data_IF_174598270998
#
_entry.id   IF_174598270998
#
_cell.length_a   1.000
_cell.length_b   1.000
_cell.length_c   1.000
_cell.angle_alpha   90.00
_cell.angle_beta   90.00
_cell.angle_gamma   90.00
#
_symmetry.space_group_name_H-M   'P 1'
#
loop_
_entity.id
_entity.type
_entity.pdbx_description
1 polymer ?
#
# COMPACT_ATOMS: atom_id res chain seq x y z
N UNK A 1 -1.03 -48.69 7.38
CA UNK A 1 -0.35 -47.11 7.10
C UNK A 1 -1.09 -46.92 6.07
N UNK A 2 -1.79 -45.81 5.13
CA UNK A 2 -1.67 -44.22 5.33
C UNK A 2 -2.91 -43.31 5.63
N UNK A 3 -2.54 -42.42 6.36
CA UNK A 3 -3.66 -41.55 6.56
C UNK A 3 -3.49 -40.59 5.13
N UNK A 4 -4.23 -40.47 4.93
CA UNK A 4 -4.23 -39.39 3.40
C UNK A 4 -4.62 -37.98 4.07
N UNK A 5 -3.18 -36.70 4.07
CA UNK A 5 -3.45 -35.65 4.55
C UNK A 5 -4.39 -34.90 2.73
N UNK A 6 -5.85 -34.84 3.13
CA UNK A 6 -6.23 -33.87 2.53
C UNK A 6 -5.75 -32.58 2.83
N UNK A 7 -4.66 -32.00 2.04
CA UNK A 7 -4.03 -30.63 2.10
C UNK A 7 -5.20 -29.99 1.10
N UNK A 8 -6.43 -29.32 1.59
CA UNK A 8 -7.31 -27.93 0.99
C UNK A 8 -6.01 -27.07 0.09
N UNK A 9 -6.44 -26.96 -0.90
CA UNK A 9 -5.90 -25.79 -1.02
C UNK A 9 -6.17 -24.36 -0.49
N UNK A 10 -5.37 -24.23 0.40
CA UNK A 10 -5.59 -22.84 1.47
C UNK A 10 -5.87 -21.63 0.21
N UNK A 11 -7.50 -21.31 0.18
CA UNK A 11 -7.75 -19.95 -0.62
C UNK A 11 -6.92 -18.93 -0.54
N UNK A 12 -5.68 -18.85 -1.67
CA UNK A 12 -4.65 -18.10 -1.81
C UNK A 12 -5.60 -16.52 -2.24
N UNK A 13 -5.88 -15.84 -1.13
CA UNK A 13 -7.30 -14.80 -1.47
C UNK A 13 -6.24 -13.59 -2.13
N UNK A 14 -6.20 -13.50 -3.35
CA UNK A 14 -5.61 -13.15 -4.15
C UNK A 14 -6.28 -11.32 -4.37
N UNK A 15 -6.29 -10.57 -3.10
CA UNK A 15 -6.53 -9.25 -3.78
C UNK A 15 -5.90 -8.84 -4.81
N UNK A 16 -6.64 -8.57 -5.72
CA UNK A 16 -6.72 -8.60 -7.04
C UNK A 16 -6.92 -7.16 -7.49
N UNK A 17 -7.04 -5.97 -6.27
CA UNK A 17 -7.29 -4.54 -6.91
C UNK A 17 -6.50 -3.77 -5.69
N UNK A 18 -5.64 -4.35 -5.23
CA UNK A 18 -4.64 -3.41 -4.04
C UNK A 18 -3.81 -2.58 -4.86
N UNK A 19 -3.40 -1.17 -4.86
CA UNK A 19 -2.52 -0.99 -5.51
C UNK A 19 -1.12 -0.47 -4.11
N UNK A 20 -0.10 -0.44 -4.73
CA UNK A 20 0.91 -0.15 -3.77
C UNK A 20 1.60 1.24 -4.07
N UNK A 21 1.21 2.07 -3.34
CA UNK A 21 2.55 3.31 -3.29
C UNK A 21 3.63 2.89 -2.49
N UNK A 22 4.72 3.59 -2.98
CA UNK A 22 6.10 3.61 -2.46
C UNK A 22 7.05 4.57 -2.65
N UNK A 23 8.02 4.80 -1.38
CA UNK A 23 8.41 6.06 -1.31
C UNK A 23 9.52 5.33 -0.62
N UNK A 24 10.90 6.28 -0.94
CA UNK A 24 12.04 5.85 -0.45
C UNK A 24 12.77 7.68 -0.08
N UNK A 25 12.83 7.14 1.35
CA UNK A 25 13.03 8.04 2.26
C UNK A 25 14.01 7.86 3.31
N UNK A 26 15.30 8.58 4.23
CA UNK A 26 16.31 8.30 5.02
C UNK A 26 16.98 6.85 4.83
N UNK A 27 16.88 6.27 3.65
CA UNK A 27 17.89 5.29 3.30
C UNK A 27 16.83 3.55 3.55
N UNK A 28 15.25 3.95 3.23
CA UNK A 28 14.64 3.09 3.36
C UNK A 28 13.78 3.25 2.53
N UNK A 29 13.06 1.68 2.49
CA UNK A 29 11.85 1.96 1.93
C UNK A 29 10.62 1.81 2.40
N UNK A 30 9.38 2.61 2.17
CA UNK A 30 7.94 2.57 3.22
C UNK A 30 7.12 2.61 1.60
N UNK A 31 6.15 1.37 1.91
CA UNK A 31 4.94 0.76 0.61
C UNK A 31 3.80 1.28 2.13
N UNK A 32 2.50 1.42 1.31
CA UNK A 32 1.37 1.51 1.69
C UNK A 32 0.22 0.53 0.86
N UNK A 33 -0.10 -0.05 1.28
CA UNK A 33 -1.44 -1.17 0.96
C UNK A 33 -2.70 0.08 0.74
N UNK A 34 -3.02 0.56 -1.06
CA UNK A 34 -4.22 1.23 -0.86
C UNK A 34 -4.75 0.69 -2.26
N UNK A 35 -6.57 1.64 -2.54
CA UNK A 35 -7.49 1.19 -3.49
C UNK A 35 -6.98 2.37 -4.24
N UNK A 36 -6.28 1.38 -5.78
CA UNK A 36 -6.32 2.54 -7.09
C UNK A 36 -7.23 3.59 -7.32
N UNK A 37 -8.58 3.61 -7.25
CA UNK A 37 -9.23 4.64 -7.46
C UNK A 37 -9.21 5.72 -6.63
N UNK A 38 -9.26 5.10 -5.15
CA UNK A 38 -9.20 6.17 -4.06
C UNK A 38 -7.74 7.24 -3.99
N UNK A 39 -6.40 6.40 -4.80
CA UNK A 39 -5.34 7.43 -4.78
C UNK A 39 -5.91 8.29 -5.40
N UNK A 40 -6.84 7.98 -6.81
CA UNK A 40 -6.33 9.27 -7.88
C UNK A 40 -7.85 9.95 -7.06
N UNK A 41 -8.54 10.06 -6.29
CA UNK A 41 -9.66 10.75 -5.74
C UNK A 41 -8.84 11.75 -4.49
N UNK A 42 -7.79 10.98 -3.96
CA UNK A 42 -7.21 11.54 -2.90
C UNK A 42 -6.24 13.04 -3.81
N UNK A 43 -5.88 12.27 -4.86
CA UNK A 43 -4.72 13.41 -5.24
C UNK A 43 -5.92 14.76 -6.18
N UNK A 44 -6.88 14.50 -6.00
CA UNK A 44 -7.88 15.72 -6.73
C UNK A 44 -8.73 16.20 -5.64
N UNK A 45 -8.42 15.88 -4.78
CA UNK A 45 -8.97 16.83 -3.47
C UNK A 45 -10.00 16.44 -3.15
N UNK A 46 -10.65 14.89 -3.70
CA UNK A 46 -12.41 14.65 -3.59
C UNK A 46 -12.56 13.85 -2.50
N UNK A 47 -11.43 13.40 -2.33
CA UNK A 47 -11.78 12.37 -0.57
C UNK A 47 -10.72 12.81 0.12
N UNK A 48 -11.28 13.00 1.47
CA UNK A 48 -9.96 13.27 2.89
C UNK A 48 -10.04 12.16 3.92
N UNK A 49 -10.58 11.43 3.96
CA UNK A 49 -10.92 10.41 4.54
C UNK A 49 -9.60 9.33 4.23
N UNK A 50 -8.78 8.94 4.74
CA UNK A 50 -7.46 8.16 4.93
C UNK A 50 -7.95 6.84 5.09
N UNK A 51 -8.77 6.73 6.12
CA UNK A 51 -9.86 5.01 6.13
C UNK A 51 -10.17 4.61 4.83
N UNK A 52 -10.60 5.07 3.97
CA UNK A 52 -11.67 4.48 3.16
C UNK A 52 -10.27 4.48 1.82
N UNK A 53 -9.03 5.25 1.39
CA UNK A 53 -8.57 5.42 0.61
C UNK A 53 -7.50 4.08 1.05
N UNK A 54 -6.68 3.61 2.20
CA UNK A 54 -5.80 2.67 2.68
C UNK A 54 -6.68 1.53 2.91
N UNK A 55 -6.15 0.34 2.49
CA UNK A 55 -6.50 -0.94 3.03
C UNK A 55 -6.40 -1.16 4.65
N UNK A 56 -5.00 -0.40 4.89
CA UNK A 56 -4.92 -0.60 6.36
C UNK A 56 -4.05 0.41 6.37
N UNK A 57 -4.37 1.37 8.00
CA UNK A 57 -3.51 2.57 8.23
C UNK A 57 -1.88 2.23 8.91
N UNK A 58 -1.44 1.07 8.28
CA UNK A 58 -0.31 1.24 8.21
C UNK A 58 0.81 0.92 7.05
N UNK A 59 2.22 1.43 7.96
CA UNK A 59 3.39 1.83 6.78
C UNK A 59 4.12 0.33 7.04
N UNK A 60 4.13 -0.14 5.52
CA UNK A 60 5.36 -1.46 5.31
C UNK A 60 6.32 -1.02 4.98
N UNK A 61 7.57 -1.67 4.88
CA UNK A 61 8.68 -1.95 4.13
C UNK A 61 8.73 -2.83 3.29
N UNK A 62 7.68 -3.33 2.76
CA UNK A 62 7.31 -4.38 1.63
C UNK A 62 5.63 -5.21 1.67
N UNK A 63 4.77 -4.56 0.60
CA UNK A 63 3.72 -5.25 1.08
C UNK A 63 3.67 -6.21 0.52
N UNK A 64 4.30 -6.55 -0.74
CA UNK A 64 4.20 -8.16 -0.96
C UNK A 64 4.88 -8.89 -0.17
N UNK A 65 5.16 -9.04 1.06
CA UNK A 65 5.54 -10.01 1.85
C UNK A 65 5.64 -9.87 3.55
N UNK A 66 4.25 -8.78 3.40
CA UNK A 66 3.58 -8.29 4.29
C UNK A 66 4.44 -7.74 5.67
N UNK A 67 5.64 -7.07 5.23
CA UNK A 67 6.58 -6.54 6.31
C UNK A 67 6.41 -5.21 6.79
N UNK A 68 5.83 -4.90 7.86
CA UNK A 68 5.60 -3.83 8.43
C UNK A 68 7.03 -2.92 9.04
N UNK A 69 6.90 -2.15 8.56
CA UNK A 69 7.49 -0.44 8.67
C UNK A 69 7.78 -0.67 10.52
N UNK A 70 9.18 -0.42 11.42
CA UNK A 70 9.41 0.12 12.71
C UNK A 70 8.68 1.38 12.73
N UNK A 71 8.30 1.41 14.04
CA UNK A 71 7.81 2.74 14.64
C UNK A 71 9.35 3.69 14.48
N UNK A 72 10.44 3.20 14.47
CA UNK A 72 11.62 3.94 14.91
C UNK A 72 12.21 4.57 13.45
N UNK A 73 11.92 3.89 12.40
CA UNK A 73 12.22 3.97 11.18
C UNK A 73 11.21 5.12 10.56
N UNK A 74 9.98 5.16 10.18
CA UNK A 74 9.03 6.11 9.75
C UNK A 74 8.94 7.44 10.37
N UNK A 75 8.85 6.90 12.05
CA UNK A 75 9.06 8.33 12.86
C UNK A 75 10.45 8.66 12.24
N UNK A 76 11.51 8.60 12.38
CA UNK A 76 12.83 9.37 11.80
C UNK A 76 13.16 9.91 9.96
N UNK A 77 12.20 9.35 9.55
CA UNK A 77 11.81 9.58 8.02
C UNK A 77 11.51 10.33 7.86
N UNK A 78 10.36 10.22 8.32
CA UNK A 78 8.67 11.47 8.00
C UNK A 78 8.71 12.43 9.18
N UNK A 79 9.69 12.83 9.82
CA UNK A 79 9.40 13.81 11.10
C UNK A 79 7.94 13.38 12.24
N UNK A 80 7.67 12.46 11.59
CA UNK A 80 5.82 12.44 12.41
C UNK A 80 5.88 11.20 13.49
N UNK A 81 4.79 11.81 14.33
CA UNK A 81 4.31 10.95 15.19
C UNK A 81 3.53 10.09 15.10
N UNK A 82 2.68 9.77 14.22
CA UNK A 82 1.51 9.07 14.12
C UNK A 82 1.50 8.06 12.65
N UNK A 83 1.16 7.08 12.28
CA UNK A 83 1.66 6.51 11.75
C UNK A 83 0.67 6.61 10.38
N UNK A 84 -0.94 7.45 10.82
CA UNK A 84 -1.52 8.06 9.75
C UNK A 84 -1.07 9.14 9.11
N UNK A 85 -0.19 10.05 9.51
CA UNK A 85 0.41 11.28 8.78
C UNK A 85 1.89 10.41 8.05
N UNK A 86 2.35 10.18 8.67
CA UNK A 86 3.70 9.47 7.58
C UNK A 86 2.53 8.61 6.50
N UNK A 87 1.22 7.90 6.53
CA UNK A 87 0.77 7.31 5.24
C UNK A 87 0.35 8.38 4.18
N UNK A 88 -0.32 9.57 4.90
CA UNK A 88 -0.74 10.61 4.07
C UNK A 88 0.40 11.37 3.06
N UNK A 89 1.74 11.27 3.96
CA UNK A 89 2.97 11.97 3.78
C UNK A 89 3.29 11.00 2.40
N UNK A 90 3.41 9.61 2.30
CA UNK A 90 3.70 8.66 1.53
C UNK A 90 2.54 8.77 0.33
N UNK A 91 1.07 8.88 0.88
CA UNK A 91 0.09 9.09 -0.13
C UNK A 91 0.55 10.17 -1.46
N UNK A 92 0.69 11.49 -0.56
CA UNK A 92 0.24 12.65 -1.32
C UNK A 92 2.01 12.82 -2.33
N UNK A 93 3.42 12.38 -1.64
CA UNK A 93 4.64 12.33 -2.23
C UNK A 93 5.11 11.27 -2.53
N UNK A 94 4.60 10.20 -2.61
CA UNK A 94 4.90 8.83 -3.25
C UNK A 94 4.43 8.26 -4.31
N UNK A 95 5.20 7.22 -4.91
CA UNK A 95 5.10 6.67 -6.45
C UNK A 95 4.41 5.61 -6.33
N UNK A 96 2.99 6.23 -6.68
CA UNK A 96 2.30 4.78 -7.05
C UNK A 96 2.55 4.36 -8.44
N UNK A 97 2.56 2.69 -7.76
CA UNK A 97 3.09 1.29 -8.73
C UNK A 97 1.98 1.08 -9.35
N UNK A 98 1.45 1.74 -10.53
CA UNK A 98 0.69 1.17 -11.83
C UNK A 98 1.18 -0.17 -12.16
N UNK A 99 0.21 -1.12 -12.62
CA UNK A 99 0.82 -1.87 -13.34
C UNK A 99 0.69 -2.13 -15.31
N UNK A 100 1.48 -2.52 -15.54
CA UNK A 100 0.90 -2.21 -17.38
C UNK A 100 -0.02 -1.83 -18.40
N UNK A 101 -0.81 -3.05 -18.06
CA UNK A 101 -1.92 -3.21 -18.55
C UNK A 101 -3.11 -1.93 -17.80
N UNK A 102 -2.66 -0.87 -17.01
CA UNK A 102 -3.41 0.04 -16.60
C UNK A 102 -2.99 1.58 -16.98
N UNK A 103 -1.48 1.35 -17.40
CA UNK A 103 -1.01 2.37 -18.23
C UNK A 103 -2.05 2.88 -19.39
N UNK A 104 -2.54 1.83 -20.51
CA UNK A 104 -3.40 1.72 -21.31
C UNK A 104 -4.68 2.65 -20.91
N UNK A 105 -5.67 2.33 -19.81
CA UNK A 105 -6.63 2.87 -19.55
C UNK A 105 -6.66 4.22 -19.28
N UNK A 106 -5.41 4.76 -18.62
CA UNK A 106 -5.21 6.52 -18.29
C UNK A 106 -4.79 7.33 -19.55
N UNK A 107 -4.12 6.30 -20.71
CA UNK A 107 -3.72 7.17 -21.53
C UNK A 107 -5.18 7.32 -22.73
N UNK A 108 -5.94 6.53 -22.60
CA UNK A 108 -7.42 6.23 -23.55
C UNK A 108 -8.19 7.55 -23.16
N UNK A 109 -8.33 8.76 -22.61
CA UNK A 109 -9.44 9.16 -22.15
C UNK A 109 -8.83 10.79 -22.49
#
# INVERSE_FOLDING_TARGET
MSSGRISQPVGKIVHTNVAVVRMRKGGKRFEIACYKNKVFNWRNGVEEDIDEVLQIAKVYENVSKGKFAKKSDWSKAFDVQSEEQACRFILDHGELQVSEGERKALVEK
#
